data_IF_091903450762
#
_entry.id   IF_091903450762
#
_cell.length_a   1.000
_cell.length_b   1.000
_cell.length_c   1.000
_cell.angle_alpha   90.00
_cell.angle_beta   90.00
_cell.angle_gamma   90.00
#
_symmetry.space_group_name_H-M   'P 1'
#
loop_
_entity.id
_entity.type
_entity.pdbx_description
1 polymer ?
#
# COMPACT_ATOMS: atom_id res chain seq x y z
N UNK A 1 6.37 -19.46 1.43
CA UNK A 1 6.23 -18.30 1.50
C UNK A 1 8.27 -18.23 1.53
N UNK A 2 8.85 -18.27 0.71
CA UNK A 2 10.35 -18.17 1.17
C UNK A 2 11.45 -16.98 0.40
N UNK A 3 12.19 -16.79 1.42
CA UNK A 3 13.39 -15.79 1.02
C UNK A 3 14.15 -16.61 0.45
N UNK A 4 14.94 -16.11 -0.97
CA UNK A 4 16.13 -16.96 -1.01
C UNK A 4 17.59 -16.16 -1.33
N UNK A 5 17.48 -14.73 -0.62
CA UNK A 5 18.49 -13.58 -0.13
C UNK A 5 18.77 -12.62 -1.10
N UNK A 6 18.05 -13.08 -2.39
CA UNK A 6 18.05 -12.25 -4.06
C UNK A 6 17.48 -11.13 -3.25
N UNK A 7 17.31 -10.13 -4.08
CA UNK A 7 16.81 -8.89 -4.19
C UNK A 7 16.45 -7.73 -5.57
N UNK A 8 15.21 -7.28 -5.53
CA UNK A 8 15.21 -6.57 -7.07
C UNK A 8 15.24 -5.10 -6.68
N UNK A 9 16.22 -4.45 -7.29
CA UNK A 9 16.46 -3.16 -7.29
C UNK A 9 15.13 -2.46 -7.92
N UNK A 10 14.83 -1.29 -7.11
CA UNK A 10 13.39 -0.67 -7.75
C UNK A 10 13.95 0.53 -7.31
N UNK A 11 13.29 1.83 -8.44
CA UNK A 11 13.20 3.26 -8.25
C UNK A 11 11.87 3.71 -7.74
N UNK A 12 11.28 4.50 -6.91
CA UNK A 12 10.15 5.10 -6.46
C UNK A 12 10.59 6.51 -6.39
N UNK A 13 10.21 7.70 -7.57
CA UNK A 13 10.36 8.56 -7.61
C UNK A 13 12.13 9.12 -7.77
N UNK A 14 12.72 9.70 -6.94
CA UNK A 14 14.22 9.61 -7.18
C UNK A 14 15.07 8.41 -6.35
N UNK A 15 13.94 7.78 -5.47
CA UNK A 15 14.68 6.83 -4.40
C UNK A 15 15.01 5.09 -4.83
N UNK A 16 16.36 4.61 -4.40
CA UNK A 16 16.36 3.21 -4.76
C UNK A 16 15.89 2.36 -3.76
N UNK A 17 15.68 1.11 -3.90
CA UNK A 17 15.34 0.32 -2.74
C UNK A 17 15.47 -0.81 -3.36
N UNK A 18 16.24 -2.14 -2.67
CA UNK A 18 16.61 -3.19 -3.09
C UNK A 18 15.36 -4.46 -1.99
N UNK A 19 14.54 -4.66 -2.82
CA UNK A 19 13.35 -5.20 -2.24
C UNK A 19 13.74 -6.85 -2.33
N UNK A 20 13.46 -7.39 -1.14
CA UNK A 20 13.90 -8.72 -0.91
C UNK A 20 12.78 -9.82 -1.94
N UNK A 21 13.32 -10.64 -2.54
CA UNK A 21 12.47 -11.64 -3.50
C UNK A 21 12.15 -12.89 -2.81
N UNK A 22 10.91 -12.89 -2.68
CA UNK A 22 9.80 -13.98 -2.15
C UNK A 22 9.32 -14.69 -2.79
N UNK A 23 9.31 -16.43 -2.79
CA UNK A 23 8.73 -17.39 -3.62
C UNK A 23 7.23 -17.67 -2.87
N UNK A 24 5.80 -17.56 -3.94
CA UNK A 24 4.53 -17.15 -3.59
C UNK A 24 3.95 -18.32 -3.79
N UNK A 25 4.15 -19.02 -4.53
CA UNK A 25 3.94 -20.10 -5.55
C UNK A 25 4.94 -20.77 -6.40
N UNK A 26 5.52 -21.88 -6.57
CA UNK A 26 5.92 -22.90 -6.92
C UNK A 26 6.41 -22.03 -8.15
N UNK A 27 8.07 -21.58 -8.98
CA UNK A 27 8.40 -20.55 -9.65
C UNK A 27 8.01 -19.03 -10.11
N UNK A 28 6.85 -18.67 -8.57
CA UNK A 28 6.45 -17.43 -9.29
C UNK A 28 7.15 -16.66 -7.72
N UNK A 29 7.79 -15.57 -7.97
CA UNK A 29 8.75 -14.81 -7.26
C UNK A 29 8.14 -13.30 -7.11
N UNK A 30 7.73 -12.69 -5.97
CA UNK A 30 7.58 -11.32 -5.79
C UNK A 30 9.00 -10.29 -5.46
N UNK A 31 9.02 -9.41 -5.71
CA UNK A 31 9.60 -8.65 -5.05
C UNK A 31 8.25 -7.64 -3.64
N UNK A 32 9.28 -7.63 -2.50
CA UNK A 32 8.44 -7.70 -1.39
C UNK A 32 8.26 -6.16 -1.64
N UNK A 33 7.00 -5.21 -1.69
CA UNK A 33 7.68 -3.75 -1.12
C UNK A 33 6.79 -3.95 0.39
N UNK A 34 7.27 -2.91 1.36
CA UNK A 34 6.74 -2.82 2.33
C UNK A 34 7.34 -1.50 2.87
N UNK A 35 6.44 -0.63 2.84
CA UNK A 35 6.62 0.98 2.93
C UNK A 35 6.65 1.49 4.75
N UNK A 36 6.11 0.31 5.07
CA UNK A 36 5.96 0.36 6.51
C UNK A 36 7.22 0.71 7.62
N UNK A 37 7.40 1.95 7.58
CA UNK A 37 8.94 2.62 8.68
C UNK A 37 9.41 3.31 7.30
N UNK A 38 9.32 3.19 6.13
CA UNK A 38 9.93 3.79 5.22
C UNK A 38 9.29 5.17 4.59
N UNK A 39 9.80 6.11 5.81
CA UNK A 39 8.77 7.69 5.10
C UNK A 39 9.50 8.28 4.26
N UNK A 40 10.37 7.89 3.88
CA UNK A 40 11.07 8.90 2.26
C UNK A 40 9.93 8.38 1.45
N UNK A 41 10.41 7.41 1.51
CA UNK A 41 9.48 6.28 -0.02
C UNK A 41 8.07 6.90 0.22
N UNK A 42 7.58 6.87 1.35
CA UNK A 42 5.84 6.99 1.50
C UNK A 42 5.83 8.64 0.62
N UNK A 43 6.49 9.62 1.77
CA UNK A 43 5.93 10.86 1.19
C UNK A 43 6.95 11.12 -0.25
N UNK A 44 7.77 10.25 -1.37
CA UNK A 44 7.96 10.68 -2.32
C UNK A 44 6.98 10.15 -3.13
N UNK A 45 6.47 8.81 -2.81
CA UNK A 45 5.50 7.70 -3.86
C UNK A 45 3.89 8.57 -3.51
N UNK A 46 3.70 9.45 -2.38
CA UNK A 46 2.84 10.21 -1.62
C UNK A 46 2.45 11.75 -2.80
N UNK A 47 3.47 12.15 -2.91
CA UNK A 47 3.91 13.54 -3.98
C UNK A 47 3.63 13.74 -5.49
N UNK A 48 3.86 12.49 -5.83
CA UNK A 48 3.84 11.60 -7.21
C UNK A 48 2.75 11.05 -7.48
N UNK A 49 1.87 10.51 -6.79
CA UNK A 49 0.52 10.32 -6.82
C UNK A 49 -0.27 11.68 -6.59
N UNK A 50 -0.55 12.31 -6.12
CA UNK A 50 -0.81 13.69 -5.91
C UNK A 50 -1.36 14.78 -6.80
N UNK A 51 -0.24 14.71 -8.16
CA UNK A 51 -0.21 15.71 -9.30
C UNK A 51 -1.05 14.54 -10.01
N UNK A 52 -0.80 13.05 -9.57
CA UNK A 52 -2.12 12.28 -11.01
C UNK A 52 -3.63 11.80 -10.60
N UNK A 53 -3.77 12.54 -9.40
CA UNK A 53 -5.46 12.12 -8.72
C UNK A 53 -6.72 12.76 -9.71
N UNK A 54 -7.67 12.05 -10.29
CA UNK A 54 -8.82 12.78 -10.95
C UNK A 54 -8.77 13.91 -10.29
N UNK A 55 -9.36 14.55 -10.66
CA UNK A 55 -10.14 16.36 -10.29
C UNK A 55 -11.24 16.19 -9.64
N UNK A 56 -12.00 14.97 -9.93
CA UNK A 56 -13.30 14.80 -9.53
C UNK A 56 -13.18 14.00 -8.42
N UNK A 57 -11.90 13.32 -7.72
CA UNK A 57 -11.69 12.60 -6.76
C UNK A 57 -12.16 13.16 -4.98
N UNK A 58 -13.04 12.50 -4.77
CA UNK A 58 -13.73 13.13 -3.52
C UNK A 58 -13.46 12.03 -1.90
N UNK A 59 -12.69 10.65 -2.24
CA UNK A 59 -12.32 9.84 -1.44
C UNK A 59 -11.39 9.00 -2.14
N UNK A 60 -9.90 8.81 -0.89
CA UNK A 60 -9.20 8.05 -1.14
C UNK A 60 -9.95 6.26 -0.55
N UNK A 61 -9.50 5.25 -0.99
CA UNK A 61 -9.65 3.82 -0.63
C UNK A 61 -8.45 2.97 -0.69
N UNK A 62 -7.93 2.85 0.56
CA UNK A 62 -6.80 1.69 0.77
C UNK A 62 -7.39 0.75 1.19
N UNK A 63 -6.69 -0.70 1.01
CA UNK A 63 -6.82 -2.01 1.26
C UNK A 63 -5.99 -2.00 2.59
N UNK A 64 -6.08 -2.48 3.76
CA UNK A 64 -5.66 -2.80 4.92
C UNK A 64 -4.14 -1.75 5.40
N UNK A 65 -3.80 -2.02 6.30
CA UNK A 65 -2.88 -1.78 7.16
C UNK A 65 -1.67 -0.84 6.42
N UNK A 66 -1.31 -1.75 5.80
CA UNK A 66 0.05 -1.47 4.81
C UNK A 66 0.47 -0.48 3.98
N UNK A 67 -1.08 0.24 3.33
CA UNK A 67 -1.36 0.83 2.71
C UNK A 67 -1.25 2.57 3.25
N UNK A 68 -1.63 2.53 4.74
CA UNK A 68 -2.24 4.04 5.75
C UNK A 68 -1.24 4.79 5.78
N UNK A 69 0.07 4.40 5.61
CA UNK A 69 1.20 5.34 5.54
C UNK A 69 1.13 6.17 4.53
N UNK A 70 0.97 5.45 3.29
CA UNK A 70 0.93 6.10 1.50
C UNK A 70 -0.81 6.73 2.11
N UNK A 71 -1.89 6.43 2.40
CA UNK A 71 -2.80 7.11 2.36
C UNK A 71 -3.07 8.52 2.87
N UNK A 72 -2.51 8.35 3.79
CA UNK A 72 -2.40 9.64 5.09
C UNK A 72 -1.73 10.87 4.45
N UNK A 73 -0.43 10.29 3.99
CA UNK A 73 0.36 11.30 3.44
C UNK A 73 -0.41 12.01 1.76
N UNK A 74 -1.25 10.97 1.45
CA UNK A 74 -1.82 11.36 0.16
C UNK A 74 -2.85 12.08 0.36
N UNK A 75 -4.15 11.88 1.18
CA UNK A 75 -5.10 12.45 2.18
C UNK A 75 -4.45 14.16 2.21
N UNK A 76 -3.62 14.18 2.78
CA UNK A 76 -2.83 14.87 3.75
C UNK A 76 -2.76 16.58 2.35
N UNK A 77 -2.10 15.43 1.15
CA UNK A 77 -1.83 16.89 0.16
C UNK A 77 -2.80 17.14 -1.12
N UNK A 78 -3.48 16.55 -1.18
CA UNK A 78 -5.26 16.27 -1.57
C UNK A 78 -6.31 16.94 -1.03
N UNK A 79 -5.89 17.55 0.20
CA UNK A 79 -7.05 17.49 0.93
C UNK A 79 -8.66 16.57 0.70
N UNK A 80 -8.30 15.59 0.64
CA UNK A 80 -9.28 14.23 0.52
C UNK A 80 -9.18 13.33 1.84
N UNK A 81 -10.49 13.10 2.32
CA UNK A 81 -10.19 12.01 3.70
C UNK A 81 -10.45 10.97 2.79
N UNK A 82 -9.50 9.80 3.43
CA UNK A 82 -9.62 8.79 3.13
C UNK A 82 -10.36 7.34 4.02
N UNK A 83 -10.22 6.44 3.57
CA UNK A 83 -10.98 5.09 4.04
C UNK A 83 -9.95 3.89 4.04
N UNK A 84 -9.94 3.00 4.82
CA UNK A 84 -9.41 2.14 5.02
C UNK A 84 -10.07 0.60 5.45
N UNK A 85 -10.16 -0.08 3.98
CA UNK A 85 -10.85 -1.20 4.23
C UNK A 85 -9.83 -2.30 4.98
N UNK A 86 -10.76 -2.94 5.72
CA UNK A 86 -9.68 -4.54 6.62
C UNK A 86 -10.44 -5.33 5.88
N UNK A 87 -9.42 -6.58 6.30
CA UNK A 87 -9.99 -8.01 5.95
C UNK A 87 -10.90 -8.50 7.02
N UNK A 88 -10.54 -8.08 8.60
CA UNK A 88 -11.28 -8.23 9.58
C UNK A 88 -11.96 -7.65 10.13
N UNK A 89 -13.07 -7.63 11.02
CA UNK A 89 -13.86 -6.80 11.21
C UNK A 89 -12.79 -6.19 12.64
N UNK A 90 -13.37 -5.26 13.23
CA UNK A 90 -12.37 -4.86 13.97
C UNK A 90 -13.31 -4.16 15.22
N UNK A 91 -13.02 -4.00 16.58
CA UNK A 91 -14.44 -3.82 17.72
C UNK A 91 -14.88 -2.54 17.24
N UNK A 92 -14.00 -0.95 16.71
CA UNK A 92 -14.89 0.15 16.70
C UNK A 92 -15.34 0.14 15.58
N UNK A 93 -15.61 -0.80 14.31
CA UNK A 93 -16.57 -0.83 13.25
C UNK A 93 -17.61 -1.06 13.71
N UNK A 94 -18.86 -0.10 13.37
CA UNK A 94 -20.45 -0.04 13.32
C UNK A 94 -20.95 0.11 12.04
N UNK A 95 -21.59 -0.51 11.54
CA UNK A 95 -22.55 -0.66 10.32
C UNK A 95 -21.95 -0.75 9.08
N UNK A 96 -21.03 -1.62 8.91
CA UNK A 96 -20.12 -2.11 8.24
C UNK A 96 -20.64 -2.79 6.92
N UNK A 97 -20.47 -2.22 5.48
CA UNK A 97 -20.37 -3.31 4.22
C UNK A 97 -19.64 -4.16 4.17
N UNK A 98 -20.08 -5.27 4.53
CA UNK A 98 -19.19 -6.65 3.96
C UNK A 98 -19.33 -7.42 3.15
N UNK A 99 -18.42 -8.34 2.37
CA UNK A 99 -18.10 -8.93 1.27
C UNK A 99 -17.21 -10.13 1.81
N UNK A 100 -17.36 -11.61 1.48
CA UNK A 100 -16.70 -12.54 1.42
C UNK A 100 -16.02 -12.58 0.65
N UNK A 101 -14.93 -12.83 0.47
CA UNK A 101 -13.62 -13.41 -0.54
C UNK A 101 -12.44 -14.29 -1.01
N UNK A 102 -11.94 -14.63 -1.45
CA UNK A 102 -10.98 -15.26 -1.70
C UNK A 102 -9.74 -14.62 -1.63
N UNK A 103 -8.89 -14.46 -0.09
CA UNK A 103 -7.65 -13.85 -0.14
C UNK A 103 -6.67 -14.77 -0.59
N UNK A 104 -5.59 -14.29 -0.97
CA UNK A 104 -4.40 -14.86 -1.31
C UNK A 104 -3.39 -14.59 -0.29
N UNK A 105 -3.61 -14.11 0.71
CA UNK A 105 -2.99 -13.44 1.63
C UNK A 105 -3.63 -13.20 3.01
#
# INVERSE_FOLDING_TARGET
MSYDGRVHTVQIGGLSRDLPLFEVAPGVKIAIFNMLGDTEIVEAAATALSAQLPATAEVLVVPEVKAVPLAHALSVRCALPYVVARKVRKPYMVDCIEAEVVSIT
#
